data_IF_623922095188
#
_entry.id   IF_623922095188
#
_cell.length_a   1.000
_cell.length_b   1.000
_cell.length_c   1.000
_cell.angle_alpha   90.00
_cell.angle_beta   90.00
_cell.angle_gamma   90.00
#
_symmetry.space_group_name_H-M   'P 1'
#
loop_
_entity.id
_entity.type
_entity.pdbx_description
1 polymer ?
#
# COMPACT_ATOMS: atom_id res chain seq x y z
N UNK A 1 4.28 -26.71 8.39
CA UNK A 1 3.61 -25.81 8.32
C UNK A 1 2.46 -25.66 9.21
N UNK A 2 1.52 -27.05 9.83
CA UNK A 2 0.70 -26.85 10.53
C UNK A 2 0.62 -27.07 12.11
N UNK A 3 1.86 -26.83 12.71
CA UNK A 3 2.08 -26.60 14.40
C UNK A 3 1.20 -25.62 14.73
N UNK A 4 0.53 -24.84 14.30
CA UNK A 4 0.33 -23.20 14.59
C UNK A 4 -0.91 -22.81 14.05
N UNK A 5 -1.46 -23.36 13.41
CA UNK A 5 -2.83 -23.99 12.58
C UNK A 5 -3.75 -23.63 13.29
N UNK A 6 -4.12 -22.45 13.33
CA UNK A 6 -6.22 -22.12 13.99
C UNK A 6 -7.09 -22.79 13.05
N UNK A 7 -7.99 -23.84 13.89
CA UNK A 7 -9.01 -24.03 12.80
C UNK A 7 -10.25 -23.49 12.97
N UNK A 8 -11.07 -22.61 12.07
CA UNK A 8 -12.31 -21.52 11.99
C UNK A 8 -13.48 -22.85 12.46
N UNK A 9 -14.06 -22.38 13.38
CA UNK A 9 -15.45 -23.62 13.61
C UNK A 9 -16.75 -22.81 13.16
N UNK A 10 -16.71 -21.45 13.70
CA UNK A 10 -17.78 -21.02 13.24
C UNK A 10 -17.24 -18.98 13.04
N UNK A 11 -18.11 -18.72 12.15
CA UNK A 11 -17.60 -17.53 11.36
C UNK A 11 -18.90 -16.40 11.71
N UNK A 12 -18.63 -15.10 12.93
CA UNK A 12 -20.20 -14.24 12.66
C UNK A 12 -19.74 -13.10 12.02
N UNK A 13 -20.76 -12.80 10.77
CA UNK A 13 -20.12 -10.95 10.18
C UNK A 13 -20.59 -10.45 11.18
N UNK A 14 -19.75 -9.08 11.27
CA UNK A 14 -20.33 -8.13 12.34
C UNK A 14 -20.67 -6.91 11.65
N UNK A 15 -19.87 -6.67 10.33
CA UNK A 15 -20.31 -5.54 9.69
C UNK A 15 -19.33 -5.89 8.32
N UNK A 16 -20.52 -5.28 7.02
CA UNK A 16 -20.11 -5.41 6.14
C UNK A 16 -20.19 -3.95 5.40
N UNK A 17 -19.25 -3.38 5.01
CA UNK A 17 -18.79 -1.81 4.42
C UNK A 17 -18.45 -2.03 3.06
N UNK A 18 -18.33 -0.71 2.40
CA UNK A 18 -17.64 -0.67 1.38
C UNK A 18 -16.26 -1.29 0.88
N UNK A 19 -15.97 -1.06 1.91
CA UNK A 19 -14.08 -0.75 2.25
C UNK A 19 -13.55 -2.42 2.40
N UNK A 20 -14.58 -2.36 3.81
CA UNK A 20 -13.12 -3.17 4.89
C UNK A 20 -14.91 -3.80 5.30
N UNK A 21 -14.92 -5.82 5.51
CA UNK A 21 -15.79 -6.64 6.07
C UNK A 21 -15.41 -6.72 8.02
N UNK A 22 -15.61 -6.64 8.87
CA UNK A 22 -15.64 -7.24 9.86
C UNK A 22 -16.49 -8.74 10.36
N UNK A 23 -15.55 -9.27 10.70
CA UNK A 23 -15.84 -10.83 11.19
C UNK A 23 -15.48 -11.37 12.45
N UNK A 24 -16.49 -11.96 13.04
CA UNK A 24 -15.52 -12.62 14.59
C UNK A 24 -15.73 -14.30 14.10
N UNK A 25 -13.99 -14.85 13.98
CA UNK A 25 -14.19 -16.12 14.18
C UNK A 25 -14.07 -16.85 15.31
N UNK A 26 -14.99 -18.21 15.39
CA UNK A 26 -14.12 -18.94 16.68
C UNK A 26 -13.61 -19.70 16.07
N UNK A 27 -12.38 -19.92 16.58
CA UNK A 27 -11.22 -21.12 16.19
C UNK A 27 -10.96 -21.83 17.46
N UNK A 28 -10.79 -22.85 16.76
CA UNK A 28 -10.12 -23.94 17.86
C UNK A 28 -8.04 -23.81 17.65
N UNK A 29 -7.64 -23.87 18.41
CA UNK A 29 -6.32 -23.41 18.67
C UNK A 29 -5.70 -24.31 18.90
N UNK A 30 -4.15 -24.96 18.60
CA UNK A 30 -3.40 -25.99 18.53
C UNK A 30 -3.20 -26.61 19.48
N UNK A 31 -3.69 -26.22 20.75
CA UNK A 31 -3.98 -27.54 22.34
C UNK A 31 -5.30 -27.37 22.74
N UNK A 32 -6.12 -27.89 20.93
CA UNK A 32 -7.23 -27.51 21.60
C UNK A 32 -8.36 -26.56 22.00
N UNK A 33 -7.90 -25.71 23.09
CA UNK A 33 -8.92 -24.71 23.54
C UNK A 33 -9.65 -23.84 22.51
N UNK A 34 -10.64 -23.39 22.82
CA UNK A 34 -11.08 -22.43 21.65
C UNK A 34 -10.97 -20.53 21.76
N UNK A 35 -10.71 -20.23 20.83
CA UNK A 35 -10.65 -18.49 21.02
C UNK A 35 -11.71 -17.97 20.08
N UNK A 36 -11.85 -16.77 19.82
CA UNK A 36 -12.21 -15.84 19.32
C UNK A 36 -10.89 -15.02 18.29
N UNK A 37 -11.27 -14.52 16.93
CA UNK A 37 -10.90 -13.79 16.51
C UNK A 37 -11.21 -12.29 16.32
N UNK A 38 -11.28 -11.45 16.03
CA UNK A 38 -11.85 -10.17 15.48
C UNK A 38 -10.82 -10.28 14.33
N UNK A 39 -11.54 -10.11 12.91
CA UNK A 39 -11.19 -10.11 11.60
C UNK A 39 -11.39 -9.33 10.68
N UNK A 40 -10.31 -8.40 10.17
CA UNK A 40 -11.36 -7.14 8.81
C UNK A 40 -10.76 -7.99 7.65
N UNK A 41 -11.79 -8.08 6.84
CA UNK A 41 -11.71 -8.81 5.20
C UNK A 41 -11.20 -7.15 4.27
N UNK A 42 -9.97 -7.22 3.71
CA UNK A 42 -9.90 -6.24 2.82
C UNK A 42 -9.04 -6.84 1.88
N UNK A 43 -9.67 -6.13 0.14
CA UNK A 43 -9.38 -6.11 -1.15
C UNK A 43 -8.02 -6.42 -1.31
N UNK A 44 -7.16 -5.85 -0.53
CA UNK A 44 -6.00 -5.54 -1.01
C UNK A 44 -5.46 -4.49 -1.54
N UNK A 45 -4.24 -3.97 -1.76
CA UNK A 45 -3.91 -3.04 -2.41
C UNK A 45 -2.14 -3.30 -2.87
N UNK A 46 -2.35 -2.06 -4.17
CA UNK A 46 -0.98 -1.84 -5.01
C UNK A 46 -0.36 -0.45 -4.01
N UNK A 47 1.17 -0.45 -4.00
CA UNK A 47 1.69 1.10 -4.27
C UNK A 47 2.88 0.20 -5.22
N UNK A 48 3.63 1.82 -5.20
CA UNK A 48 4.26 1.86 -6.60
C UNK A 48 5.58 2.97 -6.16
N UNK A 49 6.77 2.43 -5.94
CA UNK A 49 7.98 3.01 -5.95
C UNK A 49 7.73 3.54 -7.53
N UNK A 50 7.81 5.02 -7.55
CA UNK A 50 8.01 5.57 -8.76
C UNK A 50 9.26 6.62 -8.92
N UNK A 51 9.98 6.34 -9.63
CA UNK A 51 11.56 7.37 -9.58
C UNK A 51 11.78 8.05 -10.87
N UNK A 52 11.52 9.28 -10.73
CA UNK A 52 11.88 9.87 -11.98
C UNK A 52 13.49 9.79 -12.74
N UNK A 53 13.35 10.28 -13.92
CA UNK A 53 14.83 10.34 -14.51
C UNK A 53 15.83 11.10 -13.68
N UNK A 54 15.54 11.84 -13.37
CA UNK A 54 16.19 13.08 -11.97
C UNK A 54 16.75 12.23 -10.80
N UNK A 55 16.24 11.06 -10.81
CA UNK A 55 16.55 10.54 -9.62
C UNK A 55 15.71 10.95 -8.46
N UNK A 56 14.30 11.21 -8.66
CA UNK A 56 13.34 11.68 -7.70
C UNK A 56 12.55 10.75 -7.54
N UNK A 57 11.69 10.44 -6.49
CA UNK A 57 11.25 10.00 -5.94
C UNK A 57 9.74 10.42 -5.81
N UNK A 58 8.42 9.96 -6.24
CA UNK A 58 7.24 10.12 -6.82
C UNK A 58 6.94 10.23 -5.41
N UNK A 59 5.54 11.17 -4.74
CA UNK A 59 5.10 11.10 -3.53
C UNK A 59 3.93 11.62 -3.58
N UNK A 60 2.63 11.80 -3.56
CA UNK A 60 1.57 12.27 -2.89
C UNK A 60 1.40 12.59 -1.48
N UNK A 61 0.89 13.83 -1.12
CA UNK A 61 0.47 14.05 -0.17
C UNK A 61 -1.23 13.74 0.10
N UNK A 62 -1.69 13.54 1.13
CA UNK A 62 -3.22 13.16 1.66
C UNK A 62 -3.86 13.33 2.80
N UNK A 63 -4.81 13.78 3.12
CA UNK A 63 -5.15 13.57 4.75
C UNK A 63 -6.07 11.97 4.45
N UNK A 64 -5.47 11.33 5.82
CA UNK A 64 -5.74 10.29 5.96
C UNK A 64 -7.03 10.02 7.17
N UNK A 65 -8.01 10.29 7.14
CA UNK A 65 -9.10 11.14 8.22
C UNK A 65 -8.65 9.50 9.18
N UNK A 66 -8.53 8.48 9.57
CA UNK A 66 -8.55 7.39 10.46
C UNK A 66 -6.82 8.28 11.21
N UNK A 67 -6.02 8.55 10.94
CA UNK A 67 -5.58 9.52 11.62
C UNK A 67 -5.61 10.64 12.09
N UNK A 68 -6.65 11.33 11.28
CA UNK A 68 -6.71 12.84 11.64
C UNK A 68 -5.71 13.87 11.22
N UNK A 69 -5.25 13.21 10.20
CA UNK A 69 -3.76 14.03 10.00
C UNK A 69 -3.37 14.19 8.09
N UNK A 70 -2.94 14.65 7.34
CA UNK A 70 -2.33 14.45 6.31
C UNK A 70 -0.88 14.33 6.58
N UNK A 71 -0.37 13.24 5.56
CA UNK A 71 0.83 12.13 5.69
C UNK A 71 1.15 12.40 4.25
N UNK A 72 2.84 11.95 3.53
CA UNK A 72 3.39 11.79 2.49
C UNK A 72 3.35 10.21 2.31
N UNK A 73 2.96 10.04 0.95
CA UNK A 73 2.75 8.25 0.69
C UNK A 73 3.28 7.82 -0.75
N UNK A 74 4.01 7.36 -0.98
CA UNK A 74 3.91 6.51 -2.24
C UNK A 74 2.34 5.96 -2.88
N UNK A 75 2.39 6.57 -3.96
CA UNK A 75 1.19 6.09 -5.02
C UNK A 75 0.72 5.03 -4.72
N UNK A 76 -0.70 4.70 -4.01
CA UNK A 76 -0.93 3.34 -3.61
C UNK A 76 -2.78 3.34 -3.98
N UNK A 77 -3.32 2.38 -3.90
CA UNK A 77 -4.99 2.31 -4.25
C UNK A 77 -5.44 0.52 -3.78
N UNK A 78 -6.44 0.32 -4.04
CA UNK A 78 -7.23 -0.83 -3.76
C UNK A 78 -7.16 -1.81 -5.42
N UNK A 79 -6.70 -3.43 -4.83
CA UNK A 79 -7.90 -3.69 -5.69
C UNK A 79 -8.70 -3.98 -6.73
N UNK A 80 -9.31 -3.69 -7.24
CA UNK A 80 -10.75 -3.64 -7.59
C UNK A 80 -10.71 -5.59 -8.30
N UNK A 81 -12.12 -5.71 -8.18
CA UNK A 81 -12.50 -7.12 -8.33
C UNK A 81 -12.44 -7.76 -10.05
N UNK A 82 -11.40 -8.54 -9.86
CA UNK A 82 -10.73 -9.32 -11.34
C UNK A 82 -9.84 -8.45 -11.83
N UNK A 83 -9.45 -7.36 -11.49
CA UNK A 83 -8.45 -6.36 -12.23
C UNK A 83 -6.95 -7.32 -11.11
N UNK A 84 -6.12 -7.47 -12.14
CA UNK A 84 -4.82 -7.52 -12.25
C UNK A 84 -3.75 -6.67 -10.90
N UNK A 85 -3.25 -7.24 -10.46
CA UNK A 85 -2.42 -5.93 -9.21
C UNK A 85 -1.45 -4.91 -10.07
N UNK A 86 -1.05 -5.54 -11.36
CA UNK A 86 0.11 -4.50 -12.29
C UNK A 86 -0.58 -3.97 -12.85
N UNK A 87 -1.93 -4.12 -12.84
CA UNK A 87 -2.96 -3.15 -13.80
C UNK A 87 -3.49 -2.28 -12.84
N UNK A 88 -3.76 -2.77 -11.67
CA UNK A 88 -3.98 -1.73 -10.74
C UNK A 88 -2.90 -0.32 -10.17
N UNK A 89 -1.65 -0.98 -10.11
CA UNK A 89 -0.72 -0.34 -10.24
C UNK A 89 -0.44 1.06 -11.08
N UNK A 90 -0.09 0.38 -12.50
CA UNK A 90 -0.50 1.09 -13.58
C UNK A 90 -1.62 2.48 -12.96
N UNK A 91 -2.79 2.43 -13.07
CA UNK A 91 -3.72 2.87 -13.34
C UNK A 91 -3.58 4.04 -11.89
N UNK A 92 -3.52 3.83 -10.49
CA UNK A 92 -3.28 4.15 -9.22
C UNK A 92 -1.87 5.14 -9.59
N UNK A 93 -0.80 4.79 -9.96
CA UNK A 93 -0.04 5.60 -10.39
C UNK A 93 -0.46 6.74 -11.53
N UNK A 94 -1.10 6.56 -12.72
CA UNK A 94 -1.52 7.55 -13.46
C UNK A 94 -2.55 8.62 -12.91
N UNK A 95 -3.41 7.85 -12.05
CA UNK A 95 -5.30 8.44 -11.54
C UNK A 95 -4.00 9.64 -10.17
N UNK A 96 -3.20 8.95 -9.68
CA UNK A 96 -2.74 9.76 -7.98
C UNK A 96 -1.40 10.75 -8.66
N UNK A 97 -0.55 10.69 -10.15
CA UNK A 97 0.57 11.62 -10.10
C UNK A 97 0.22 11.89 -11.69
N UNK A 98 -0.47 11.57 -12.28
CA UNK A 98 -0.26 12.14 -13.75
C UNK A 98 0.96 11.22 -14.50
N UNK A 99 2.09 10.58 -14.08
CA UNK A 99 2.65 9.42 -14.55
C UNK A 99 2.74 8.55 -15.53
N UNK A 100 2.72 7.81 -16.14
CA UNK A 100 2.76 6.33 -17.07
C UNK A 100 4.56 6.34 -16.70
N UNK A 101 4.26 5.04 -16.80
CA UNK A 101 5.77 4.32 -16.69
C UNK A 101 5.85 2.95 -17.86
N UNK A 102 6.82 3.16 -18.17
CA UNK A 102 7.49 2.33 -19.49
C UNK A 102 7.87 0.90 -18.99
N UNK A 103 8.64 0.97 -17.74
CA UNK A 103 8.78 -0.33 -16.97
C UNK A 103 8.13 -0.27 -15.28
N UNK A 104 7.43 -1.58 -15.06
CA UNK A 104 6.79 -1.45 -14.03
C UNK A 104 7.00 -3.18 -13.50
N UNK A 105 7.88 -3.18 -12.65
CA UNK A 105 8.11 -4.04 -11.85
C UNK A 105 7.89 -4.38 -10.63
N UNK A 106 7.21 -5.66 -10.45
CA UNK A 106 6.93 -6.45 -9.16
C UNK A 106 8.01 -6.71 -8.23
N UNK A 107 8.36 -5.76 -6.98
CA UNK A 107 9.26 -6.00 -5.89
C UNK A 107 8.49 -7.15 -5.06
N UNK A 108 6.99 -6.85 -4.05
CA UNK A 108 7.27 -8.13 -3.30
C UNK A 108 5.73 -7.87 -2.69
N UNK A 109 5.62 -8.72 -2.42
CA UNK A 109 3.97 -8.63 -1.42
C UNK A 109 3.96 -8.80 0.00
N UNK A 110 3.69 -7.67 1.03
CA UNK A 110 3.92 -8.06 2.62
C UNK A 110 2.34 -7.45 3.25
N UNK A 111 1.91 -8.32 4.16
CA UNK A 111 0.57 -7.89 4.75
C UNK A 111 0.91 -6.83 6.04
N UNK A 112 -0.07 -5.79 6.10
CA UNK A 112 0.35 -4.36 6.66
C UNK A 112 -0.11 -4.40 8.12
N UNK A 113 -0.96 -5.57 8.33
CA UNK A 113 -1.63 -5.27 9.99
C UNK A 113 -2.22 -6.80 10.12
N UNK A 114 -1.28 -8.15 9.94
CA UNK A 114 -1.47 -9.47 9.94
C UNK A 114 -2.25 -9.82 11.44
N UNK A 115 -1.80 -9.22 12.56
CA UNK A 115 -2.79 -9.77 13.43
C UNK A 115 -4.33 -9.49 13.51
N UNK A 116 -4.89 -8.90 12.70
CA UNK A 116 -6.44 -8.59 12.97
C UNK A 116 -6.78 -8.23 11.49
N UNK A 117 -6.00 -7.84 10.22
CA UNK A 117 -6.34 -7.75 8.94
C UNK A 117 -5.79 -8.66 8.14
N UNK A 118 -6.69 -8.92 7.08
CA UNK A 118 -5.99 -9.95 5.85
C UNK A 118 -5.25 -9.04 4.55
N UNK A 119 -5.43 -7.38 4.96
CA UNK A 119 -4.80 -6.97 3.91
C UNK A 119 -3.20 -7.12 3.85
N UNK A 120 -3.20 -7.29 2.64
CA UNK A 120 -1.62 -7.08 1.31
C UNK A 120 -1.29 -6.04 0.84
N UNK A 121 -0.20 -5.45 0.50
CA UNK A 121 0.33 -5.03 -0.56
C UNK A 121 1.19 -5.61 -1.47
N UNK A 122 0.47 -5.01 -2.47
CA UNK A 122 1.56 -5.93 -3.78
C UNK A 122 2.42 -4.61 -3.77
N UNK A 123 3.86 -4.55 -3.87
CA UNK A 123 4.53 -3.26 -4.06
C UNK A 123 5.40 -3.29 -5.97
N UNK A 124 5.45 -2.60 -6.40
CA UNK A 124 5.90 -2.02 -7.33
C UNK A 124 7.01 -1.53 -7.63
N UNK A 125 7.95 -1.61 -8.63
CA UNK A 125 8.94 -0.36 -8.86
C UNK A 125 8.74 0.20 -10.46
N UNK A 126 8.24 1.48 -10.33
CA UNK A 126 8.02 1.89 -11.87
C UNK A 126 9.60 3.11 -12.20
N UNK A 127 10.10 2.54 -13.02
CA UNK A 127 11.29 3.67 -14.03
C UNK A 127 10.58 3.96 -15.32
N UNK A 128 11.32 4.69 -16.06
CA UNK A 128 11.17 5.08 -17.21
C UNK A 128 9.91 5.94 -17.36
N UNK A 129 9.60 6.98 -16.46
CA UNK A 129 8.45 7.68 -16.18
C UNK A 129 8.19 8.57 -17.28
N UNK A 130 6.87 8.95 -17.49
CA UNK A 130 6.22 9.74 -18.86
C UNK A 130 5.12 10.65 -18.34
N UNK A 131 4.96 11.36 -18.66
CA UNK A 131 4.09 12.82 -18.32
C UNK A 131 2.72 12.37 -19.07
N UNK A 132 1.54 11.92 -18.19
CA UNK A 132 0.02 11.75 -19.34
C UNK A 132 -0.44 12.87 -19.76
N UNK A 133 -1.10 13.29 -20.67
CA UNK A 133 -1.42 14.85 -21.30
C UNK A 133 -2.91 14.90 -20.72
N UNK A 134 -3.47 13.49 -21.00
CA UNK A 134 -4.95 13.65 -20.39
C UNK A 134 -5.24 12.36 -19.46
N UNK A 135 -4.52 12.88 -18.34
CA UNK A 135 -4.67 11.67 -16.66
C UNK A 135 -6.07 11.41 -15.95
N UNK A 136 -6.28 10.33 -16.25
CA UNK A 136 -7.29 9.73 -15.95
C UNK A 136 -7.81 10.91 -14.05
N UNK A 137 -9.20 10.69 -13.80
CA UNK A 137 -10.12 11.65 -12.95
C UNK A 137 -9.53 10.89 -11.57
N UNK A 138 -8.87 11.48 -10.22
CA UNK A 138 -8.62 11.09 -8.98
C UNK A 138 -10.53 10.14 -8.68
N UNK A 139 -11.16 9.24 -7.80
CA UNK A 139 -12.08 9.61 -7.54
C UNK A 139 -12.72 11.03 -6.93
N UNK A 140 -13.73 11.05 -6.62
CA UNK A 140 -14.62 12.33 -6.33
C UNK A 140 -14.18 12.57 -4.75
N UNK A 141 -13.85 11.47 -4.27
CA UNK A 141 -13.58 12.06 -2.85
C UNK A 141 -12.19 11.95 -2.59
N UNK A 142 -11.42 11.87 -3.35
CA UNK A 142 -9.79 11.91 -3.21
C UNK A 142 -8.99 13.42 -3.66
N UNK A 143 -8.20 13.73 -2.86
CA UNK A 143 -7.54 14.89 -2.84
C UNK A 143 -6.01 14.63 -2.64
N UNK A 144 -5.63 14.98 -3.40
CA UNK A 144 -3.89 14.37 -3.08
C UNK A 144 -3.25 15.46 -3.89
N UNK A 145 -2.22 15.99 -3.65
CA UNK A 145 -1.23 16.81 -4.09
C UNK A 145 0.23 16.05 -3.98
N UNK A 146 0.18 16.15 -5.12
CA UNK A 146 2.15 15.80 -6.06
C UNK A 146 2.92 16.06 -5.60
N UNK A 147 4.04 15.60 -4.77
CA UNK A 147 5.51 15.48 -4.52
C UNK A 147 6.95 14.94 -5.45
N UNK A 148 7.89 15.64 -5.41
CA UNK A 148 8.69 14.98 -6.29
C UNK A 148 10.13 15.48 -5.82
N UNK A 149 10.67 14.35 -4.61
CA UNK A 149 11.68 14.82 -3.62
C UNK A 149 12.84 14.00 -3.77
N UNK A 150 14.28 14.36 -3.18
CA UNK A 150 15.22 13.65 -3.15
C UNK A 150 15.33 12.51 -2.12
N UNK A 151 16.19 11.21 -2.38
CA UNK A 151 15.92 10.25 -1.23
C UNK A 151 16.33 10.53 0.20
N UNK A 152 17.57 11.97 -0.10
CA UNK A 152 17.70 12.98 1.24
C UNK A 152 16.54 13.88 1.75
N UNK A 153 16.00 14.06 1.22
CA UNK A 153 14.62 14.76 1.30
C UNK A 153 13.33 13.40 2.20
N UNK A 154 12.95 12.55 1.52
CA UNK A 154 12.22 11.61 1.82
C UNK A 154 12.92 10.93 2.85
N UNK A 155 14.04 10.77 3.32
CA UNK A 155 14.87 10.09 4.48
C UNK A 155 14.41 11.49 5.82
N UNK A 156 15.02 12.87 5.59
CA UNK A 156 14.25 13.63 6.32
C UNK A 156 12.42 13.84 6.82
N UNK A 157 11.46 13.33 5.74
CA UNK A 157 10.21 13.16 6.05
C UNK A 157 10.23 12.10 6.86
N UNK A 158 10.81 10.61 6.73
CA UNK A 158 10.89 9.88 7.29
C UNK A 158 10.84 10.61 9.09
N UNK A 159 11.72 10.50 9.15
CA UNK A 159 12.94 11.26 10.46
C UNK A 159 11.23 12.30 10.98
N UNK A 160 11.27 13.00 10.91
CA UNK A 160 9.96 14.58 10.57
C UNK A 160 8.56 13.77 10.90
N UNK A 161 8.20 12.65 10.43
CA UNK A 161 6.76 12.12 10.42
C UNK A 161 6.03 12.29 9.44
N UNK A 162 6.47 13.01 8.46
CA UNK A 162 5.90 13.53 7.18
C UNK A 162 5.20 12.11 6.27
N UNK A 163 6.35 11.36 6.24
CA UNK A 163 6.30 10.06 6.07
C UNK A 163 6.16 9.00 7.02
N UNK A 164 4.69 8.35 7.26
CA UNK A 164 4.47 7.56 8.29
C UNK A 164 3.83 6.16 8.40
N UNK A 165 3.34 6.15 7.21
CA UNK A 165 2.88 4.97 7.12
C UNK A 165 3.92 3.48 6.58
N UNK A 166 4.01 2.23 6.67
CA UNK A 166 4.93 1.55 6.77
C UNK A 166 5.60 1.18 5.08
N UNK A 167 4.63 1.37 3.83
CA UNK A 167 5.01 1.10 2.54
C UNK A 167 5.71 1.71 2.18
N UNK A 168 5.27 3.22 2.51
CA UNK A 168 6.50 4.67 2.55
C UNK A 168 7.74 4.38 3.09
N UNK A 169 7.49 4.00 4.09
CA UNK A 169 9.11 4.05 5.19
C UNK A 169 10.10 3.06 4.03
N UNK A 170 9.04 1.88 4.15
CA UNK A 170 10.06 0.67 2.98
C UNK A 170 10.76 1.07 2.30
N UNK A 171 9.76 2.03 1.13
CA UNK A 171 10.36 2.43 -0.46
C UNK A 171 11.38 3.50 -0.16
N UNK A 172 11.41 4.25 1.13
CA UNK A 172 12.47 4.92 1.17
C UNK A 172 13.62 4.40 1.87
N UNK A 173 13.56 3.47 2.49
CA UNK A 173 14.37 2.33 3.10
C UNK A 173 15.09 1.56 1.80
N UNK A 174 14.48 1.20 1.50
CA UNK A 174 14.54 0.01 0.10
C UNK A 174 15.68 1.07 -1.11
N UNK A 175 14.74 1.64 -1.22
CA UNK A 175 15.81 3.04 -2.38
C UNK A 175 17.14 3.09 -1.63
N UNK A 176 17.12 3.65 -0.75
CA UNK A 176 18.74 4.15 0.17
C UNK A 176 20.02 2.87 -0.13
N UNK A 177 19.38 1.72 0.03
CA UNK A 177 20.00 0.22 0.35
C UNK A 177 20.40 0.13 -1.57
N UNK A 178 19.65 0.33 -2.21
CA UNK A 178 19.68 0.12 -3.43
C UNK A 178 20.57 1.01 -4.50
N UNK A 179 20.25 2.65 -3.99
CA UNK A 179 21.17 3.30 -4.94
C UNK A 179 22.41 3.20 -4.41
N UNK A 180 22.77 2.95 -2.95
CA UNK A 180 24.27 3.06 -1.98
C UNK A 180 25.50 2.07 -3.13
N UNK A 181 24.35 0.39 -3.22
CA UNK A 181 25.08 -0.49 -4.11
C UNK A 181 25.42 0.11 -5.47
N UNK A 182 25.07 0.81 -6.40
CA UNK A 182 25.30 1.35 -7.66
C UNK A 182 26.15 2.65 -8.27
N UNK A 183 26.88 2.71 -6.63
CA UNK A 183 28.19 3.73 -6.95
C UNK A 183 29.61 2.85 -6.75
#
# INVERSE_FOLDING_TARGET
MKKFKEKTTKTTPIYDGRIVKLQVDDVMLPNGQVAKREIIKHPGAVAVIAVTDEGKLVLVEQYRKALERSIVEIPAGKLEPGEEPAMTARRELEEETGYGAHSLTYLQTFATSPGFADEVIHLYVAKDLYIIDNKAALDEDEFVELLEVSLEVAQSMVADQRIFDAKTAFAVLWLAAHLENNL
#
